data_IF_013116386136
#
_entry.id   IF_013116386136
#
_cell.length_a   1.000
_cell.length_b   1.000
_cell.length_c   1.000
_cell.angle_alpha   90.00
_cell.angle_beta   90.00
_cell.angle_gamma   90.00
#
_symmetry.space_group_name_H-M   'P 1'
#
loop_
_entity.id
_entity.type
_entity.pdbx_description
1 polymer ?
#
# COMPACT_ATOMS: atom_id res chain seq x y z
N UNK A 1 88.37 -1.60 -36.81
CA UNK A 1 88.36 -1.18 -35.51
C UNK A 1 86.92 -0.63 -34.82
N UNK A 2 86.29 -1.30 -33.89
CA UNK A 2 86.15 -1.18 -32.17
C UNK A 2 85.77 -0.28 -31.86
N UNK A 3 85.30 0.32 -31.21
CA UNK A 3 84.03 -0.39 -30.25
C UNK A 3 83.31 0.47 -29.54
N UNK A 4 81.90 0.03 -28.62
CA UNK A 4 81.26 0.43 -27.89
C UNK A 4 79.94 0.60 -27.80
N UNK A 5 79.22 -0.33 -27.90
CA UNK A 5 77.87 -0.45 -27.35
C UNK A 5 77.61 -0.42 -25.41
N UNK A 6 76.78 0.28 -25.29
CA UNK A 6 76.75 0.11 -23.44
C UNK A 6 75.27 1.31 -23.43
N UNK A 7 74.07 0.39 -23.45
CA UNK A 7 72.85 0.81 -22.64
C UNK A 7 72.57 1.85 -21.66
N UNK A 8 71.06 2.28 -22.14
CA UNK A 8 70.14 1.95 -21.55
C UNK A 8 68.97 1.98 -22.17
N UNK A 9 68.17 0.85 -22.70
CA UNK A 9 66.92 0.92 -22.74
C UNK A 9 66.43 0.25 -21.09
N UNK A 10 65.73 1.25 -20.34
CA UNK A 10 64.64 1.25 -19.54
C UNK A 10 64.16 2.24 -19.03
N UNK A 11 63.13 2.40 -18.64
CA UNK A 11 61.74 3.02 -17.93
C UNK A 11 61.15 3.95 -19.20
N UNK A 12 60.24 3.22 -19.93
CA UNK A 12 59.43 3.70 -21.04
C UNK A 12 58.03 2.83 -21.23
N UNK A 13 57.93 1.94 -20.15
CA UNK A 13 56.75 0.73 -20.47
C UNK A 13 55.86 0.80 -18.52
N UNK A 14 56.39 1.45 -18.06
CA UNK A 14 55.51 1.11 -16.57
C UNK A 14 54.49 2.43 -16.44
N UNK A 15 54.80 3.70 -16.89
CA UNK A 15 53.98 5.09 -16.36
C UNK A 15 52.55 4.46 -16.90
N UNK A 16 52.23 4.41 -18.04
CA UNK A 16 51.16 4.18 -19.00
C UNK A 16 50.25 3.07 -18.16
N UNK A 17 50.78 2.04 -17.28
CA UNK A 17 49.88 0.75 -16.92
C UNK A 17 49.14 1.46 -15.84
N UNK A 18 49.38 2.41 -15.23
CA UNK A 18 49.37 2.62 -13.63
C UNK A 18 48.66 3.67 -13.48
N UNK A 19 48.29 4.68 -14.60
CA UNK A 19 46.91 5.25 -14.72
C UNK A 19 46.15 5.49 -15.01
N UNK A 20 45.56 4.11 -15.75
CA UNK A 20 44.42 3.25 -16.52
C UNK A 20 43.79 2.39 -15.27
N UNK A 21 44.41 1.63 -14.31
CA UNK A 21 43.87 1.00 -13.19
C UNK A 21 43.40 1.93 -12.22
N UNK A 22 43.65 2.82 -11.97
CA UNK A 22 43.01 4.09 -10.95
C UNK A 22 42.11 4.46 -11.28
N UNK A 23 41.54 4.98 -12.53
CA UNK A 23 40.40 5.51 -12.98
C UNK A 23 39.48 4.77 -13.40
N UNK A 24 39.48 3.55 -14.06
CA UNK A 24 38.71 2.45 -14.64
C UNK A 24 37.60 1.51 -12.94
N UNK A 25 39.19 1.74 -11.69
CA UNK A 25 38.02 0.94 -10.60
C UNK A 25 37.53 1.42 -10.13
N UNK A 26 37.59 3.31 -9.31
CA UNK A 26 36.43 3.64 -9.19
C UNK A 26 35.49 3.79 -9.42
N UNK A 27 35.27 3.73 -11.10
CA UNK A 27 33.78 3.69 -11.74
C UNK A 27 33.40 2.71 -11.86
N UNK A 28 34.06 1.23 -11.47
CA UNK A 28 33.48 0.31 -11.98
C UNK A 28 32.94 -0.36 -10.88
N UNK A 29 33.41 0.14 -9.75
CA UNK A 29 33.73 0.32 -8.15
C UNK A 29 31.90 1.20 -8.04
N UNK A 30 31.76 1.91 -8.42
CA UNK A 30 30.32 3.18 -8.26
C UNK A 30 29.36 2.45 -9.13
N UNK A 31 29.64 1.26 -10.20
CA UNK A 31 28.92 1.03 -11.08
C UNK A 31 27.94 -0.37 -10.70
N UNK A 32 28.89 -1.09 -9.37
CA UNK A 32 28.56 -2.37 -9.29
C UNK A 32 27.85 -1.82 -7.83
N UNK A 33 28.36 -0.90 -7.10
CA UNK A 33 27.18 -0.37 -6.19
C UNK A 33 26.02 0.16 -6.30
N UNK A 34 25.95 0.78 -7.24
CA UNK A 34 24.25 0.98 -8.18
C UNK A 34 23.71 0.07 -8.10
N UNK A 35 24.50 -1.45 -8.82
CA UNK A 35 23.79 -2.59 -9.17
C UNK A 35 23.49 -3.15 -8.10
N UNK A 36 24.12 -3.19 -6.80
CA UNK A 36 23.69 -4.21 -5.62
C UNK A 36 22.95 -3.12 -5.30
N UNK A 37 22.87 -2.02 -5.27
CA UNK A 37 21.80 -1.33 -4.37
C UNK A 37 20.19 -1.35 -5.20
N UNK A 38 19.96 -1.10 -6.70
CA UNK A 38 19.43 -1.43 -7.57
C UNK A 38 18.43 -3.34 -7.22
N UNK A 39 19.23 -4.36 -7.17
CA UNK A 39 18.96 -5.38 -7.08
C UNK A 39 17.84 -5.79 -5.09
N UNK A 40 19.03 -5.12 -4.10
CA UNK A 40 18.76 -4.76 -3.25
C UNK A 40 17.24 -4.08 -3.25
N UNK A 41 16.92 -3.34 -4.05
CA UNK A 41 15.60 -2.70 -3.73
C UNK A 41 14.49 -3.32 -4.77
N UNK A 42 15.15 -4.00 -5.58
CA UNK A 42 14.61 -5.43 -6.54
C UNK A 42 13.54 -5.88 -5.73
N UNK A 43 14.65 -7.02 -4.94
CA UNK A 43 14.36 -7.53 -3.89
C UNK A 43 13.74 -7.06 -3.08
N UNK A 44 13.57 -5.89 -2.15
CA UNK A 44 12.62 -5.55 -1.10
C UNK A 44 11.62 -5.18 -1.65
N UNK A 45 11.46 -4.63 -3.11
CA UNK A 45 10.36 -4.55 -3.90
C UNK A 45 9.21 -6.24 -4.50
N UNK A 46 10.15 -6.94 -4.45
CA UNK A 46 9.37 -8.37 -4.81
C UNK A 46 9.12 -9.26 -3.25
N UNK A 47 9.67 -8.99 -1.85
CA UNK A 47 9.02 -9.22 -0.55
C UNK A 47 8.09 -8.38 -0.21
N UNK A 48 8.21 -7.12 -0.80
CA UNK A 48 6.59 -6.49 -0.12
C UNK A 48 5.25 -6.66 -1.05
N UNK A 49 6.18 -6.52 -2.21
CA UNK A 49 4.81 -7.59 -3.25
C UNK A 49 4.40 -8.67 -2.85
N UNK A 50 5.32 -9.71 -2.92
CA UNK A 50 4.92 -11.17 -1.86
C UNK A 50 3.86 -10.92 -0.37
N UNK A 51 4.15 -9.83 0.46
CA UNK A 51 3.49 -9.79 1.77
C UNK A 51 2.02 -8.70 2.01
N UNK A 52 2.59 -7.95 0.71
CA UNK A 52 1.24 -7.30 0.26
C UNK A 52 0.38 -8.10 -0.15
N UNK A 53 0.42 -8.50 -1.47
CA UNK A 53 -0.19 -8.51 -2.56
C UNK A 53 -0.41 -7.54 -3.57
N UNK A 54 0.48 -6.67 -3.38
CA UNK A 54 0.59 -5.51 -4.18
C UNK A 54 1.77 -5.97 -5.55
N UNK A 55 1.29 -5.82 -7.07
CA UNK A 55 2.41 -6.08 -7.87
C UNK A 55 3.60 -4.78 -7.58
N UNK A 56 4.73 -5.07 -8.37
CA UNK A 56 5.66 -3.84 -8.06
C UNK A 56 5.18 -2.73 -8.66
N UNK A 57 4.54 -2.99 -10.19
CA UNK A 57 4.46 -2.29 -11.21
C UNK A 57 2.87 -1.72 -10.72
N UNK A 58 2.39 -1.91 -9.57
CA UNK A 58 0.41 -1.42 -9.72
C UNK A 58 0.62 -0.12 -9.22
N UNK A 59 -0.36 0.03 -9.89
CA UNK A 59 -1.04 2.05 -10.29
C UNK A 59 -1.26 2.10 -8.99
N UNK A 60 -1.51 3.86 -8.55
CA UNK A 60 -1.75 4.10 -7.44
C UNK A 60 -3.42 4.10 -6.99
N UNK A 61 -4.22 3.92 -8.02
CA UNK A 61 -5.76 3.49 -7.76
C UNK A 61 -5.97 2.08 -7.27
N UNK A 62 -5.19 0.96 -8.15
CA UNK A 62 -5.09 -0.49 -7.40
C UNK A 62 -4.89 -0.26 -5.90
N UNK A 63 -3.61 0.51 -6.02
CA UNK A 63 -3.04 0.16 -4.26
C UNK A 63 -4.03 0.97 -3.19
N UNK A 64 -4.68 2.43 -3.97
CA UNK A 64 -5.88 2.31 -2.79
C UNK A 64 -6.68 2.12 -2.90
N UNK A 65 -7.56 1.31 -4.08
CA UNK A 65 -8.31 0.15 -3.92
C UNK A 65 -8.31 -0.83 -3.07
N UNK A 66 -7.10 -1.73 -3.14
CA UNK A 66 -6.55 -2.46 -2.35
C UNK A 66 -6.55 -2.06 -1.08
N UNK A 67 -5.94 -0.75 -0.58
CA UNK A 67 -5.94 -0.51 0.87
C UNK A 67 -7.31 -0.04 1.53
N UNK A 68 -7.98 0.22 0.53
CA UNK A 68 -9.50 0.45 1.21
C UNK A 68 -10.38 -0.93 1.44
N UNK A 69 -9.95 -1.55 0.50
CA UNK A 69 -10.58 -2.93 0.57
C UNK A 69 -10.32 -4.01 2.11
N UNK A 70 -8.79 -3.95 2.54
CA UNK A 70 -8.17 -4.21 3.62
C UNK A 70 -8.97 -3.34 4.79
N UNK A 71 -8.98 -2.23 4.75
CA UNK A 71 -9.70 -1.40 5.51
C UNK A 71 -10.81 -1.69 6.22
N UNK A 72 -11.32 -1.64 4.82
CA UNK A 72 -12.96 -2.02 5.45
C UNK A 72 -13.22 -3.56 5.92
N UNK A 73 -12.14 -4.69 5.72
CA UNK A 73 -11.88 -5.70 6.21
C UNK A 73 -11.86 -5.40 7.66
N UNK A 74 -10.97 -4.85 8.15
CA UNK A 74 -9.98 -4.84 8.94
C UNK A 74 -11.11 -4.32 9.94
N UNK A 75 -12.35 -3.04 9.73
CA UNK A 75 -12.86 -2.21 10.35
C UNK A 75 -14.43 -3.59 10.41
N UNK A 76 -14.55 -3.80 9.65
CA UNK A 76 -15.62 -5.13 9.70
C UNK A 76 -15.66 -6.21 10.81
N UNK A 77 -14.36 -6.62 10.53
CA UNK A 77 -13.25 -8.32 11.94
C UNK A 77 -13.74 -7.18 13.31
N UNK A 78 -13.21 -5.96 13.68
CA UNK A 78 -13.32 -5.57 14.53
C UNK A 78 -14.92 -4.93 15.33
N UNK A 79 -15.87 -4.67 14.24
CA UNK A 79 -17.18 -4.23 14.69
C UNK A 79 -18.05 -5.75 14.57
N UNK A 80 -17.60 -6.52 13.87
CA UNK A 80 -17.86 -8.16 14.67
C UNK A 80 -17.89 -8.78 16.14
N UNK A 81 -16.88 -8.06 16.23
CA UNK A 81 -15.99 -8.19 17.73
C UNK A 81 -16.58 -7.34 18.60
N UNK A 82 -17.05 -5.90 18.34
CA UNK A 82 -17.69 -5.22 18.76
C UNK A 82 -19.05 -5.54 19.31
N UNK A 83 -19.99 -5.88 18.49
CA UNK A 83 -21.24 -6.47 18.42
C UNK A 83 -21.11 -7.56 19.17
N UNK A 84 -20.00 -8.81 19.20
CA UNK A 84 -20.56 -10.12 20.21
C UNK A 84 -20.01 -9.36 21.33
N UNK A 85 -19.80 -8.28 22.04
CA UNK A 85 -19.56 -8.06 23.31
C UNK A 85 -20.83 -7.20 23.34
N UNK A 86 -21.29 -7.13 22.69
CA UNK A 86 -22.94 -6.29 23.15
C UNK A 86 -23.95 -7.10 22.64
N UNK A 87 -23.64 -8.30 22.48
CA UNK A 87 -24.90 -9.32 21.68
C UNK A 87 -26.33 -9.03 22.59
N UNK A 88 -26.74 -8.61 23.92
CA UNK A 88 -27.36 -8.78 24.50
C UNK A 88 -28.09 -7.39 24.01
N UNK A 89 -27.34 -6.27 24.11
CA UNK A 89 -28.02 -4.81 23.68
C UNK A 89 -28.32 -4.62 22.36
N UNK A 90 -29.37 -3.58 22.24
CA UNK A 90 -29.93 -2.71 21.25
C UNK A 90 -28.64 -1.36 21.27
N UNK A 91 -27.70 -1.96 20.41
CA UNK A 91 -26.60 -0.71 19.87
C UNK A 91 -26.98 -0.46 17.86
N UNK A 92 -27.29 0.83 18.04
CA UNK A 92 -27.55 1.91 16.93
C UNK A 92 -25.94 1.97 16.04
N UNK A 93 -25.44 1.46 15.15
CA UNK A 93 -24.21 1.78 14.81
C UNK A 93 -24.03 2.88 14.26
N UNK A 94 -25.05 3.61 13.82
CA UNK A 94 -24.95 5.33 13.71
C UNK A 94 -24.82 6.24 14.38
N UNK A 95 -25.37 6.10 16.09
CA UNK A 95 -25.31 6.49 16.85
C UNK A 95 -24.11 5.95 17.54
N UNK A 96 -23.56 4.92 17.95
CA UNK A 96 -22.46 4.75 18.47
C UNK A 96 -21.58 5.27 17.91
N UNK A 97 -21.29 5.72 16.56
CA UNK A 97 -19.75 6.24 15.54
C UNK A 97 -20.67 7.23 14.65
N UNK A 98 -21.19 7.84 15.65
CA UNK A 98 -21.85 9.73 14.75
C UNK A 98 -20.72 10.49 14.63
N UNK A 99 -19.55 10.41 15.72
CA UNK A 99 -18.54 11.52 15.92
C UNK A 99 -17.16 10.87 15.97
N UNK A 100 -15.87 11.78 15.45
CA UNK A 100 -14.71 11.22 15.57
C UNK A 100 -14.16 10.46 16.85
N UNK A 101 -14.33 11.10 17.77
CA UNK A 101 -14.57 11.20 19.23
C UNK A 101 -15.21 9.77 19.64
N UNK A 102 -16.64 9.42 19.46
CA UNK A 102 -17.00 8.32 19.82
C UNK A 102 -16.12 7.26 18.90
N UNK A 103 -16.22 7.38 17.43
CA UNK A 103 -14.94 6.46 16.41
C UNK A 103 -13.90 6.31 17.19
N UNK A 104 -13.14 6.98 17.54
CA UNK A 104 -11.51 6.79 18.57
C UNK A 104 -11.97 5.90 19.89
N UNK A 105 -13.23 6.15 20.42
CA UNK A 105 -12.87 5.24 21.77
C UNK A 105 -13.57 4.05 21.43
N UNK A 106 -14.38 3.60 20.43
CA UNK A 106 -14.63 2.58 20.44
C UNK A 106 -13.73 1.50 19.44
N UNK A 107 -13.11 1.87 18.79
CA UNK A 107 -11.75 1.13 18.15
C UNK A 107 -10.54 1.51 18.58
N UNK A 108 -10.01 2.71 19.88
CA UNK A 108 -8.70 2.57 19.86
C UNK A 108 -8.06 1.70 20.28
N UNK A 109 -8.82 0.51 21.05
CA UNK A 109 -8.17 -0.16 21.94
C UNK A 109 -8.07 -1.80 20.77
N UNK A 110 -9.02 -1.58 19.61
CA UNK A 110 -9.22 -2.70 18.90
C UNK A 110 -8.17 -2.75 17.26
N UNK A 111 -8.13 -1.31 16.78
CA UNK A 111 -7.15 -1.26 15.86
C UNK A 111 -5.81 -0.77 15.79
N UNK A 112 -4.71 -0.78 15.21
CA UNK A 112 -3.29 -0.26 15.45
C UNK A 112 -3.46 1.44 14.90
N UNK A 113 -3.89 1.92 14.06
CA UNK A 113 -4.05 3.28 13.29
C UNK A 113 -5.83 3.29 13.47
N UNK A 114 -6.21 4.05 14.13
CA UNK A 114 -7.70 4.75 14.68
C UNK A 114 -7.65 5.50 13.62
N UNK A 115 -6.20 6.76 12.96
CA UNK A 115 -6.91 7.82 12.54
C UNK A 115 -7.50 7.83 11.25
N UNK A 116 -6.97 6.52 10.08
CA UNK A 116 -7.54 6.00 9.32
C UNK A 116 -8.83 6.11 8.93
N UNK A 117 -9.29 5.92 10.44
CA UNK A 117 -11.21 5.98 10.22
C UNK A 117 -12.01 7.27 10.41
N UNK A 118 -11.06 8.66 10.96
CA UNK A 118 -11.46 9.59 11.13
C UNK A 118 -11.61 10.70 10.00
N UNK A 119 -11.45 10.36 9.03
CA UNK A 119 -10.96 11.23 7.50
C UNK A 119 -12.34 11.75 7.22
N UNK A 120 -13.76 11.25 8.10
CA UNK A 120 -15.23 11.70 7.41
C UNK A 120 -15.72 11.12 6.39
N UNK A 121 -15.17 10.50 6.08
CA UNK A 121 -15.80 9.83 4.53
C UNK A 121 -16.26 8.17 4.80
N UNK A 122 -15.77 7.55 6.02
CA UNK A 122 -16.98 6.54 6.48
C UNK A 122 -18.07 6.72 6.93
N UNK A 123 -18.84 5.64 6.87
CA UNK A 123 -20.22 5.51 6.53
C UNK A 123 -20.68 4.59 7.76
N UNK A 124 -20.92 4.38 8.73
CA UNK A 124 -21.44 3.31 9.84
C UNK A 124 -23.13 3.63 9.55
N UNK A 125 -23.42 2.59 9.13
CA UNK A 125 -25.35 2.39 9.33
C UNK A 125 -25.55 1.04 9.91
N UNK A 126 -26.73 1.31 10.62
CA UNK A 126 -27.76 -0.06 10.71
C UNK A 126 -27.97 -0.22 12.40
N UNK A 127 -28.68 -1.16 12.63
CA UNK A 127 -29.17 -1.08 13.88
C UNK A 127 -28.66 -2.87 14.53
N UNK A 128 -28.75 -3.21 15.31
CA UNK A 128 -28.66 -4.85 16.19
C UNK A 128 -28.54 -5.73 15.26
N UNK A 129 -29.38 -5.97 13.96
CA UNK A 129 -29.59 -6.98 12.99
C UNK A 129 -28.65 -7.20 12.15
N UNK A 130 -28.44 -5.40 11.76
CA UNK A 130 -28.13 -5.33 9.86
C UNK A 130 -27.24 -4.32 10.04
N UNK A 131 -25.64 -4.56 10.44
CA UNK A 131 -24.40 -3.32 10.32
C UNK A 131 -23.90 -3.68 8.79
N UNK A 132 -23.64 -2.23 8.53
CA UNK A 132 -22.84 -1.57 7.44
C UNK A 132 -22.41 -0.79 7.33
N UNK A 133 -20.94 -0.73 7.09
CA UNK A 133 -19.84 -0.27 6.61
C UNK A 133 -19.77 0.59 5.00
N UNK A 134 -19.80 1.78 5.09
CA UNK A 134 -19.59 1.99 3.38
C UNK A 134 -18.48 3.17 3.67
N UNK A 135 -18.37 3.68 2.38
CA UNK A 135 -16.85 4.54 2.08
C UNK A 135 -17.35 5.30 0.60
N UNK A 136 -17.03 7.09 1.34
CA UNK A 136 -17.47 8.50 0.45
C UNK A 136 -16.49 8.40 -0.48
N UNK A 137 -16.04 7.63 -1.82
CA UNK A 137 -15.32 7.83 -2.81
C UNK A 137 -14.72 8.94 -3.24
N UNK A 138 -16.39 10.19 -3.74
CA UNK A 138 -16.10 10.83 -4.06
C UNK A 138 -15.24 12.33 -3.35
N UNK A 139 -15.59 12.01 -2.11
CA UNK A 139 -14.78 13.13 -0.91
C UNK A 139 -13.53 12.68 -0.08
N UNK A 140 -13.22 11.34 -0.29
CA UNK A 140 -12.16 10.38 0.25
C UNK A 140 -10.92 10.17 -0.72
N UNK A 141 -11.68 10.12 -1.94
CA UNK A 141 -10.32 10.41 -3.28
C UNK A 141 -10.67 12.06 -4.26
N UNK A 142 -11.38 12.61 -4.24
CA UNK A 142 -11.66 13.26 -5.36
C UNK A 142 -11.58 13.22 -6.86
N UNK A 143 -10.88 13.92 -7.46
CA UNK A 143 -10.63 13.35 -8.71
C UNK A 143 -10.36 12.22 -9.38
N UNK A 144 -9.50 11.24 -8.21
CA UNK A 144 -9.53 9.90 -8.54
C UNK A 144 -10.28 8.77 -8.14
N UNK A 145 -11.20 9.49 -7.87
CA UNK A 145 -12.48 8.46 -7.00
C UNK A 145 -13.13 7.27 -8.20
N UNK A 146 -13.37 8.15 -9.39
CA UNK A 146 -13.56 7.13 -10.80
C UNK A 146 -12.67 5.97 -11.42
N UNK A 147 -11.44 6.45 -11.09
CA UNK A 147 -10.22 5.51 -11.69
C UNK A 147 -10.65 4.02 -10.28
N UNK A 148 -10.19 4.75 -8.81
CA UNK A 148 -10.50 3.83 -7.82
C UNK A 148 -11.59 3.22 -7.99
N UNK A 149 -12.95 3.30 -8.40
CA UNK A 149 -14.26 2.63 -8.46
C UNK A 149 -14.05 1.54 -9.42
N UNK A 150 -13.40 1.76 -10.31
CA UNK A 150 -13.32 0.77 -11.62
C UNK A 150 -11.94 -0.24 -11.13
N UNK A 151 -10.94 -0.03 -10.25
CA UNK A 151 -10.11 -1.13 -9.70
C UNK A 151 -11.26 -1.53 -7.96
N UNK A 152 -12.22 -0.85 -7.35
CA UNK A 152 -12.95 -1.97 -6.79
C UNK A 152 -14.16 -2.87 -7.27
N UNK A 153 -14.54 -2.19 -8.51
CA UNK A 153 -15.65 -2.98 -9.37
C UNK A 153 -15.04 -4.37 -9.52
N UNK A 154 -13.60 -4.75 -10.59
CA UNK A 154 -12.90 -5.73 -10.31
C UNK A 154 -12.56 -6.50 -9.02
N UNK A 155 -12.99 -6.13 -7.52
CA UNK A 155 -12.83 -6.61 -6.28
C UNK A 155 -13.94 -7.21 -6.17
N UNK A 156 -15.30 -6.34 -6.32
CA UNK A 156 -16.83 -6.14 -5.81
C UNK A 156 -16.95 -7.58 -5.74
N UNK A 157 -17.36 -8.48 -6.11
CA UNK A 157 -17.82 -10.26 -5.85
C UNK A 157 -16.77 -10.70 -4.73
N UNK A 158 -15.86 -10.98 -4.98
CA UNK A 158 -14.96 -11.33 -4.67
C UNK A 158 -14.71 -11.11 -2.79
N UNK A 159 -14.83 -9.83 -2.57
CA UNK A 159 -14.76 -9.40 -1.49
C UNK A 159 -16.00 -8.49 -0.39
N UNK A 160 -17.36 -8.77 -1.52
CA UNK A 160 -18.75 -8.50 -1.18
C UNK A 160 -18.59 -6.86 -0.52
N UNK A 161 -18.09 -6.23 -2.04
CA UNK A 161 -18.19 -4.86 -2.11
C UNK A 161 -19.91 -4.29 -2.83
N UNK A 162 -20.65 -3.69 -2.35
CA UNK A 162 -21.97 -3.59 -2.78
C UNK A 162 -22.22 -1.68 -3.11
N UNK A 163 -22.94 -1.29 -3.87
CA UNK A 163 -23.48 0.03 -3.92
C UNK A 163 -23.99 0.72 -3.10
N UNK A 164 -25.15 -0.57 -2.56
CA UNK A 164 -26.55 -0.03 -1.58
C UNK A 164 -26.32 -0.70 -0.65
N UNK A 165 -27.11 -1.03 0.60
CA UNK A 165 -27.61 -1.59 1.51
C UNK A 165 -28.76 -2.66 1.25
N UNK A 166 -28.94 -2.87 -0.07
CA UNK A 166 -29.85 -4.05 -0.67
C UNK A 166 -29.16 -5.20 -1.03
N UNK A 167 -27.73 -5.28 -0.95
CA UNK A 167 -27.10 -6.10 -1.51
C UNK A 167 -26.68 -6.14 -2.44
N UNK A 168 -27.04 -5.21 -3.72
CA UNK A 168 -26.56 -4.89 -4.88
C UNK A 168 -25.14 -4.40 -5.37
N UNK A 169 -24.32 -5.80 -6.14
CA UNK A 169 -23.27 -5.51 -6.17
C UNK A 169 -22.55 -4.17 -6.62
N UNK A 170 -21.29 -3.84 -6.41
CA UNK A 170 -20.94 -2.62 -6.88
C UNK A 170 -20.55 -2.56 -7.72
N UNK A 171 -20.72 -1.35 -8.55
CA UNK A 171 -20.77 -1.26 -10.14
C UNK A 171 -19.84 0.39 -10.39
N UNK A 172 -19.52 0.76 -9.62
CA UNK A 172 -18.26 2.17 -9.65
C UNK A 172 -18.87 3.33 -9.09
N UNK A 173 -19.91 3.27 -8.44
CA UNK A 173 -20.65 4.23 -7.88
C UNK A 173 -19.60 5.23 -6.91
N UNK A 174 -20.17 6.56 -6.58
CA UNK A 174 -19.34 7.46 -5.51
C UNK A 174 -19.25 6.98 -4.28
N UNK A 175 -20.20 6.07 -3.72
CA UNK A 175 -20.20 5.03 -2.64
C UNK A 175 -20.34 3.62 -2.31
N UNK A 176 -19.36 2.96 -1.68
CA UNK A 176 -19.04 1.66 -1.65
C UNK A 176 -19.48 1.08 -0.35
N UNK A 177 -19.94 0.21 -0.25
CA UNK A 177 -20.26 -0.92 1.29
C UNK A 177 -20.31 -2.03 1.19
N UNK A 178 -19.78 -2.61 2.66
CA UNK A 178 -19.65 -3.88 2.93
C UNK A 178 -20.60 -4.37 3.94
N UNK A 179 -21.25 -5.48 4.09
CA UNK A 179 -21.80 -5.73 5.15
C UNK A 179 -21.10 -6.32 6.46
N UNK A 180 -21.34 -5.79 7.64
CA UNK A 180 -20.88 -6.64 8.65
C UNK A 180 -21.45 -8.02 9.31
N UNK A 181 -22.66 -7.77 9.41
CA UNK A 181 -23.73 -9.21 10.20
C UNK A 181 -25.12 -9.03 9.59
#
# INVERSE_FOLDING_TARGET
MSKNRIVLFGVLGVVVGLALGVFGRDFIVASEKQKLEAQKAEEEAKIKAMMTGIPVDASQEFIAAKTLVDDMKSLKAMLLIFYMEHIEQEVDLTKTLDTPEHIREVLKKKVRNVEKYLDGNWIFQGNTSDWWIGYNLDDGFKKQASEIGKELVKRAERNGLYKDMNGNLYDGGGKVYMKVH
#
